data_IF_147103011700
#
_entry.id   IF_147103011700
#
_cell.length_a   1.000
_cell.length_b   1.000
_cell.length_c   1.000
_cell.angle_alpha   90.00
_cell.angle_beta   90.00
_cell.angle_gamma   90.00
#
_symmetry.space_group_name_H-M   'P 1'
#
loop_
_entity.id
_entity.type
_entity.pdbx_description
1 polymer ?
#
# COMPACT_ATOMS: atom_id res chain seq x y z
N UNK A 1 0.48 30.18 0.87
CA UNK A 1 -0.79 29.43 0.65
C UNK A 1 -1.06 28.06 0.14
N UNK A 2 -0.72 26.99 1.49
CA UNK A 2 -0.42 25.90 0.91
C UNK A 2 -2.05 25.43 -0.02
N UNK A 3 -1.92 24.75 -0.95
CA UNK A 3 -3.73 24.43 -1.74
C UNK A 3 -4.31 23.50 -0.66
N UNK A 4 -5.54 24.22 -0.96
CA UNK A 4 -6.79 23.60 -0.17
C UNK A 4 -6.82 22.13 -0.63
N UNK A 5 -6.76 20.85 -0.10
CA UNK A 5 -7.28 19.77 -0.37
C UNK A 5 -8.47 19.99 -1.01
N UNK A 6 -8.56 19.86 -2.87
CA UNK A 6 -9.88 20.38 -3.39
C UNK A 6 -10.47 19.05 -3.98
N UNK A 7 -9.63 18.06 -4.00
CA UNK A 7 -10.18 16.92 -4.35
C UNK A 7 -9.24 15.99 -4.06
N UNK A 8 -10.23 14.63 -3.80
CA UNK A 8 -9.41 13.22 -3.01
C UNK A 8 -8.13 12.55 -4.14
N UNK A 9 -6.91 12.20 -3.47
CA UNK A 9 -5.63 11.98 -3.94
C UNK A 9 -5.96 10.34 -4.47
N UNK A 10 -6.54 10.03 -4.35
CA UNK A 10 -7.18 8.39 -5.19
C UNK A 10 -8.06 8.37 -6.17
N UNK A 11 -9.18 9.30 -6.48
CA UNK A 11 -10.15 8.91 -7.11
C UNK A 11 -10.22 10.46 -8.08
N UNK A 12 -9.79 11.41 -7.60
CA UNK A 12 -10.03 12.59 -7.85
C UNK A 12 -11.25 13.77 -7.96
N UNK A 13 -12.10 13.00 -7.05
CA UNK A 13 -13.49 13.86 -6.53
C UNK A 13 -13.04 14.49 -5.71
N UNK A 14 -13.93 15.91 -6.23
CA UNK A 14 -13.89 17.06 -5.04
C UNK A 14 -15.06 17.00 -4.15
N UNK A 15 -16.04 15.87 -4.12
CA UNK A 15 -16.99 15.73 -3.15
C UNK A 15 -16.28 15.17 -1.59
N UNK A 16 -15.47 15.89 -1.11
CA UNK A 16 -15.19 15.30 0.17
C UNK A 16 -15.64 16.17 1.65
N UNK A 17 -15.58 15.40 2.77
CA UNK A 17 -15.74 16.04 3.68
C UNK A 17 -14.95 15.92 5.34
N UNK A 18 -14.59 17.06 6.12
CA UNK A 18 -14.18 16.80 7.23
C UNK A 18 -14.46 16.01 7.94
N UNK A 19 -12.66 14.91 8.71
CA UNK A 19 -13.10 14.27 9.68
C UNK A 19 -12.28 15.26 10.85
N UNK A 20 -12.82 15.81 12.10
CA UNK A 20 -12.06 16.38 12.85
C UNK A 20 -11.65 14.99 13.32
N UNK A 21 -10.07 14.81 13.98
CA UNK A 21 -9.62 14.15 15.36
C UNK A 21 -8.57 14.90 16.16
N UNK A 22 -8.85 15.44 17.12
CA UNK A 22 -8.27 16.02 17.98
C UNK A 22 -7.77 17.23 17.24
N UNK A 23 -6.27 17.01 17.31
CA UNK A 23 -5.18 17.90 16.67
C UNK A 23 -4.93 17.45 14.54
N UNK A 24 -5.34 16.80 14.24
CA UNK A 24 -5.18 15.99 12.91
C UNK A 24 -6.29 16.08 12.27
N UNK A 25 -6.46 16.56 11.23
CA UNK A 25 -7.74 17.01 9.91
C UNK A 25 -7.27 16.16 9.18
N UNK A 26 -8.37 15.33 9.03
CA UNK A 26 -8.90 14.14 7.63
C UNK A 26 -9.60 15.03 6.65
N UNK A 27 -9.92 14.11 5.66
CA UNK A 27 -10.94 14.14 4.58
C UNK A 27 -11.02 12.91 4.09
N UNK A 28 -12.73 13.02 4.04
CA UNK A 28 -12.90 11.48 3.19
C UNK A 28 -13.98 11.68 2.39
N UNK A 29 -13.12 10.95 1.23
CA UNK A 29 -14.30 11.27 0.20
C UNK A 29 -15.63 10.22 0.04
N UNK A 30 -16.38 10.85 -0.45
CA UNK A 30 -17.92 10.27 -0.36
C UNK A 30 -17.93 9.19 -1.76
N UNK A 31 -17.11 9.97 -2.76
CA UNK A 31 -17.05 9.02 -3.82
C UNK A 31 -16.16 7.09 -3.48
N UNK A 32 -15.14 7.49 -2.72
CA UNK A 32 -14.48 6.26 -2.82
C UNK A 32 -13.97 5.66 -1.55
N UNK A 33 -14.67 6.35 -0.60
CA UNK A 33 -14.49 6.43 1.01
C UNK A 33 -12.71 6.62 1.28
N UNK A 34 -12.09 7.22 0.93
CA UNK A 34 -10.63 7.16 0.94
C UNK A 34 -10.88 8.44 2.35
N UNK A 35 -10.13 8.07 3.28
CA UNK A 35 -9.69 9.26 4.25
C UNK A 35 -8.38 9.44 3.89
N UNK A 36 -7.91 11.03 3.61
CA UNK A 36 -6.37 11.41 4.01
C UNK A 36 -6.41 12.16 4.50
N UNK A 37 -5.01 12.79 5.17
CA UNK A 37 -4.71 13.60 5.88
C UNK A 37 -4.80 15.23 5.11
N UNK A 38 -5.30 16.00 6.87
CA UNK A 38 -5.06 17.29 5.23
C UNK A 38 -3.23 17.57 4.83
N UNK A 39 -2.83 17.89 3.47
CA UNK A 39 -1.61 18.04 2.80
C UNK A 39 -0.96 19.22 3.91
N UNK A 40 -1.23 19.94 4.12
CA UNK A 40 -0.43 21.01 5.40
C UNK A 40 0.37 20.52 6.93
N UNK A 41 -0.55 19.49 7.35
CA UNK A 41 -0.15 18.67 8.29
C UNK A 41 0.48 16.95 7.66
N UNK A 42 1.35 16.92 6.90
CA UNK A 42 1.71 15.88 6.12
C UNK A 42 3.01 16.65 6.70
N UNK A 43 4.17 15.34 6.83
CA UNK A 43 5.47 15.03 7.73
C UNK A 43 6.74 15.69 6.26
N UNK A 44 7.69 16.97 7.11
CA UNK A 44 8.64 16.94 5.72
C UNK A 44 9.05 15.30 5.41
N UNK A 45 9.64 15.49 4.08
CA UNK A 45 10.45 13.61 3.48
C UNK A 45 11.69 13.63 4.40
N UNK A 46 12.61 14.34 4.86
CA UNK A 46 13.44 14.29 6.29
C UNK A 46 12.53 13.72 7.08
N UNK A 47 11.84 14.47 7.90
CA UNK A 47 11.23 13.54 8.75
C UNK A 47 10.42 12.57 9.07
N UNK A 48 9.74 12.30 7.62
CA UNK A 48 9.12 11.13 7.51
C UNK A 48 9.96 9.55 7.05
N UNK A 49 11.78 10.02 6.74
CA UNK A 49 12.86 9.44 6.99
C UNK A 49 13.28 9.07 8.14
N UNK A 50 13.32 10.04 9.11
CA UNK A 50 13.68 10.04 10.55
C UNK A 50 12.73 8.61 11.32
N UNK A 51 11.86 8.82 11.01
CA UNK A 51 10.48 8.09 11.45
C UNK A 51 10.99 6.63 10.85
N UNK A 52 11.26 6.11 9.76
CA UNK A 52 11.65 4.93 9.47
C UNK A 52 13.07 4.48 9.76
N UNK A 53 13.64 5.10 9.82
CA UNK A 53 14.69 5.36 10.14
C UNK A 53 15.17 4.17 11.72
N UNK A 54 14.24 4.36 12.44
CA UNK A 54 13.93 4.20 13.62
C UNK A 54 13.27 2.47 13.77
N UNK A 55 12.93 1.81 12.38
CA UNK A 55 12.24 0.91 12.27
C UNK A 55 13.59 -0.01 12.46
N UNK A 56 13.36 -0.92 13.40
CA UNK A 56 13.79 -2.30 12.84
C UNK A 56 12.96 -3.90 12.52
N UNK A 57 13.26 -3.92 11.17
CA UNK A 57 12.94 -5.02 10.16
C UNK A 57 14.24 -5.72 10.50
N UNK A 58 14.04 -6.54 11.34
CA UNK A 58 15.07 -8.18 10.87
C UNK A 58 14.31 -9.39 9.81
N UNK A 59 15.35 -9.66 9.23
CA UNK A 59 15.12 -10.53 8.35
C UNK A 59 14.73 -11.84 8.63
N UNK A 60 15.42 -12.08 9.71
CA UNK A 60 14.79 -13.55 10.46
C UNK A 60 13.80 -13.28 11.71
N UNK A 61 13.35 -11.65 11.86
CA UNK A 61 12.25 -12.10 12.69
C UNK A 61 11.04 -12.49 12.79
N UNK A 62 10.54 -14.05 13.68
CA UNK A 62 9.65 -15.00 13.04
C UNK A 62 8.23 -14.17 13.53
N UNK A 63 8.21 -12.88 14.46
CA UNK A 63 6.57 -12.22 14.59
C UNK A 63 6.52 -11.14 12.71
N UNK A 64 7.72 -10.52 12.49
CA UNK A 64 7.74 -9.99 11.11
C UNK A 64 7.30 -10.93 9.81
N UNK A 65 8.20 -12.00 10.01
CA UNK A 65 7.62 -13.02 9.04
C UNK A 65 5.98 -13.85 9.34
N UNK A 66 5.67 -13.86 10.16
CA UNK A 66 4.32 -14.76 10.44
C UNK A 66 3.55 -13.34 10.03
N UNK A 67 3.35 -12.05 10.28
CA UNK A 67 2.98 -11.01 9.74
C UNK A 67 3.06 -10.63 7.97
N UNK A 68 4.34 -10.94 7.41
CA UNK A 68 4.13 -11.00 6.06
C UNK A 68 3.68 -12.42 5.64
N UNK A 69 3.93 -13.42 6.30
CA UNK A 69 3.34 -14.84 5.57
C UNK A 69 1.49 -14.40 5.08
N UNK A 70 0.76 -13.62 5.59
CA UNK A 70 -0.60 -13.32 5.02
C UNK A 70 -0.78 -12.94 3.59
N UNK A 71 0.28 -11.80 3.45
CA UNK A 71 0.77 -11.29 1.96
C UNK A 71 1.22 -12.47 1.10
N UNK A 72 2.30 -12.99 1.61
CA UNK A 72 3.07 -14.39 0.98
C UNK A 72 2.29 -15.43 0.60
N UNK A 73 1.38 -15.76 1.70
CA UNK A 73 0.35 -16.66 1.44
C UNK A 73 -0.39 -16.87 -0.07
N UNK A 74 -0.75 -15.62 -0.01
CA UNK A 74 -1.93 -15.48 -1.31
C UNK A 74 -1.31 -15.18 -2.47
N UNK A 75 0.58 -15.07 -2.77
CA UNK A 75 0.85 -15.07 -3.82
C UNK A 75 1.01 -16.48 -3.68
N UNK A 76 1.69 -17.79 -2.92
CA UNK A 76 2.10 -18.73 -3.37
C UNK A 76 0.50 -19.70 -3.93
N UNK A 77 -0.75 -19.52 -3.30
CA UNK A 77 -1.85 -19.94 -3.36
C UNK A 77 -2.37 -19.57 -5.31
N UNK A 78 -1.89 -18.59 -5.66
CA UNK A 78 -2.21 -17.86 -6.96
C UNK A 78 -1.02 -18.48 -8.14
N UNK A 79 0.05 -18.07 -7.65
CA UNK A 79 1.47 -18.14 -8.45
C UNK A 79 2.13 -19.47 -7.73
N UNK A 80 3.00 -20.19 -9.17
CA UNK A 80 3.60 -21.22 -8.78
C UNK A 80 5.31 -20.92 -9.49
N UNK A 81 6.53 -21.13 -8.38
CA UNK A 81 7.46 -20.90 -8.62
C UNK A 81 7.91 -21.83 -9.97
N UNK A 82 9.09 -21.17 -10.40
CA UNK A 82 9.83 -19.57 -11.06
C UNK A 82 8.63 -18.68 -11.22
N UNK A 83 8.45 -18.02 -10.99
CA UNK A 83 7.53 -16.68 -11.21
C UNK A 83 8.14 -15.00 -10.20
N UNK A 84 8.48 -14.44 -11.39
CA UNK A 84 9.18 -13.16 -10.81
C UNK A 84 8.19 -12.17 -10.39
N UNK A 85 8.93 -11.83 -9.30
CA UNK A 85 7.77 -10.67 -8.16
C UNK A 85 8.63 -9.07 -8.11
N UNK A 86 8.02 -8.06 -7.27
CA UNK A 86 8.26 -7.39 -6.95
C UNK A 86 8.09 -7.07 -5.39
N UNK A 87 8.66 -7.01 -4.50
CA UNK A 87 8.35 -6.48 -3.49
C UNK A 87 8.54 -4.84 -3.09
N UNK A 88 7.61 -3.86 -3.66
CA UNK A 88 7.47 -2.72 -3.28
C UNK A 88 7.26 -1.94 -2.23
N UNK A 89 8.42 -0.98 -1.40
CA UNK A 89 8.17 -0.64 -0.25
C UNK A 89 8.56 -1.18 0.59
N UNK A 90 10.03 -2.34 0.56
CA UNK A 90 10.54 -3.55 1.18
C UNK A 90 11.09 -2.68 2.11
N UNK A 91 10.96 -1.51 2.90
CA UNK A 91 11.83 -1.24 3.62
C UNK A 91 13.53 -1.66 4.35
N UNK A 92 14.13 -1.54 4.73
CA UNK A 92 15.73 -1.71 5.04
C UNK A 92 15.57 -3.11 5.45
N UNK A 93 15.02 -3.96 6.01
CA UNK A 93 15.08 -5.48 5.50
C UNK A 93 14.13 -6.09 4.88
N UNK A 94 14.36 -6.14 3.82
CA UNK A 94 13.47 -7.25 3.00
C UNK A 94 13.06 -8.50 3.21
N UNK A 95 12.72 -8.96 4.18
CA UNK A 95 11.61 -10.45 4.34
C UNK A 95 11.03 -11.37 3.53
N UNK A 96 9.97 -10.51 3.18
CA UNK A 96 9.40 -10.97 1.84
C UNK A 96 10.11 -11.22 1.05
N UNK A 97 11.15 -11.09 0.46
CA UNK A 97 11.92 -11.23 -0.94
C UNK A 97 12.29 -12.43 -0.13
N UNK A 98 13.39 -12.21 0.77
CA UNK A 98 13.92 -13.37 1.97
C UNK A 98 12.98 -14.81 1.66
N UNK A 99 11.87 -14.45 1.94
CA UNK A 99 10.84 -15.45 2.06
C UNK A 99 10.38 -16.24 0.66
N UNK A 100 10.25 -15.39 -0.17
CA UNK A 100 10.06 -15.91 -1.63
C UNK A 100 11.09 -16.30 -2.25
N UNK A 101 11.94 -15.86 -2.46
CA UNK A 101 13.90 -16.36 -2.63
C UNK A 101 13.68 -17.99 -2.46
N UNK A 102 13.60 -18.03 -0.94
CA UNK A 102 13.39 -19.34 -0.27
C UNK A 102 12.75 -20.46 -0.90
N UNK A 103 11.44 -20.10 -1.18
CA UNK A 103 10.46 -20.32 -1.95
C UNK A 103 10.61 -21.02 -3.75
N UNK A 104 11.73 -20.60 -3.70
CA UNK A 104 12.24 -20.75 -5.68
C UNK A 104 11.25 -19.79 -6.53
N UNK A 105 11.14 -18.28 -6.04
CA UNK A 105 10.28 -17.28 -6.83
C UNK A 105 12.26 -16.54 -7.11
N UNK A 106 11.77 -16.10 -8.17
CA UNK A 106 13.10 -14.56 -8.39
C UNK A 106 11.98 -13.13 -7.93
N UNK A 107 12.96 -12.70 -7.45
CA UNK A 107 12.28 -11.51 -6.41
C UNK A 107 13.25 -10.21 -6.98
N UNK A 108 12.67 -9.33 -7.44
CA UNK A 108 13.15 -7.64 -7.20
C UNK A 108 12.31 -6.96 -5.79
N UNK A 109 12.94 -6.10 -5.86
CA UNK A 109 12.91 -5.34 -4.74
C UNK A 109 13.02 -3.45 -5.13
N UNK A 110 11.80 -2.92 -4.44
CA UNK A 110 12.25 -1.58 -4.52
C UNK A 110 11.90 -0.62 -3.40
N UNK A 111 12.24 0.56 -2.87
CA UNK A 111 12.00 1.28 -1.62
C UNK A 111 12.71 2.70 -1.74
N UNK A 112 11.91 3.80 -1.54
CA UNK A 112 12.30 5.04 -2.12
C UNK A 112 13.56 5.72 -1.36
N UNK A 113 13.74 5.02 -0.03
CA UNK A 113 14.91 5.33 1.08
C UNK A 113 15.43 4.42 1.11
N UNK A 114 15.60 2.95 0.98
CA UNK A 114 16.34 1.60 1.71
C UNK A 114 16.90 1.23 -0.12
N UNK A 115 16.26 1.09 -1.14
CA UNK A 115 16.03 0.78 -2.04
C UNK A 115 16.13 0.96 -3.24
N UNK A 116 16.59 2.37 -3.68
CA UNK A 116 15.88 3.13 -4.66
C UNK A 116 16.63 2.60 -5.87
N UNK A 117 16.64 1.56 -6.10
CA UNK A 117 17.06 1.25 -7.52
C UNK A 117 15.72 1.18 -8.48
N UNK A 118 15.52 1.92 -9.35
CA UNK A 118 14.60 2.38 -10.64
C UNK A 118 14.53 1.46 -11.46
N UNK A 119 15.49 0.53 -11.39
CA UNK A 119 15.08 -0.76 -12.61
C UNK A 119 14.29 -1.78 -12.48
N UNK A 120 14.04 -1.65 -11.04
CA UNK A 120 12.73 -2.29 -10.57
C UNK A 120 11.40 -1.93 -11.16
N UNK A 121 11.71 -0.74 -11.26
CA UNK A 121 10.26 -0.33 -11.54
C UNK A 121 10.27 0.00 -13.12
N UNK A 122 11.52 -0.75 -13.91
CA UNK A 122 11.19 -0.60 -15.74
C UNK A 122 11.57 -2.09 -15.79
N UNK A 123 10.55 -2.97 -15.00
CA UNK A 123 10.27 -4.70 -15.98
C UNK A 123 9.23 -5.10 -15.72
N UNK A 124 8.60 -5.98 -16.24
CA UNK A 124 7.67 -6.96 -16.06
C UNK A 124 7.23 -7.90 -15.01
N UNK A 125 6.06 -8.08 -13.92
CA UNK A 125 6.01 -8.90 -12.72
C UNK A 125 5.08 -10.34 -13.18
N UNK A 126 5.08 -11.14 -12.85
CA UNK A 126 4.05 -12.21 -12.14
C UNK A 126 3.04 -12.12 -11.06
N UNK A 127 3.78 -11.39 -10.48
CA UNK A 127 3.14 -10.39 -8.83
C UNK A 127 3.63 -9.33 -8.17
N UNK A 128 2.80 -8.85 -7.63
CA UNK A 128 3.80 -7.34 -6.83
C UNK A 128 3.21 -7.49 -5.56
N UNK A 129 3.80 -7.57 -4.38
CA UNK A 129 3.89 -7.15 -3.08
C UNK A 129 3.68 -5.68 -2.94
N UNK A 130 2.92 -5.66 -1.93
CA UNK A 130 3.43 -4.39 -0.93
C UNK A 130 2.73 -4.11 0.45
N UNK A 131 3.68 -4.05 1.19
CA UNK A 131 3.01 -4.71 2.62
C UNK A 131 3.10 -2.85 3.46
N UNK A 132 2.23 -2.56 4.25
CA UNK A 132 2.77 -1.19 4.80
C UNK A 132 3.29 -0.11 4.32
N UNK A 133 2.80 -0.11 3.00
CA UNK A 133 3.48 0.77 2.19
C UNK A 133 1.83 2.03 1.43
N UNK A 134 0.65 1.56 1.13
CA UNK A 134 -0.45 2.61 0.59
C UNK A 134 -0.41 3.58 1.51
N UNK A 135 -0.71 3.27 2.79
CA UNK A 135 -0.97 4.06 3.64
C UNK A 135 -0.02 5.65 3.91
N UNK A 136 1.05 5.31 3.42
CA UNK A 136 2.34 6.84 3.54
C UNK A 136 2.19 7.16 1.91
N UNK A 137 1.57 6.84 1.27
CA UNK A 137 1.36 7.50 -0.60
C UNK A 137 0.19 8.92 0.08
N UNK A 138 1.27 9.64 -0.77
CA UNK A 138 0.38 11.13 -0.72
C UNK A 138 -0.09 11.11 -1.92
N UNK A 139 0.07 10.56 -3.04
CA UNK A 139 -1.07 11.04 -4.40
C UNK A 139 -0.82 9.00 -4.28
N UNK A 140 -1.66 7.98 -4.19
CA UNK A 140 -1.72 6.55 -3.99
C UNK A 140 -2.26 6.43 -5.82
N UNK A 141 -3.02 7.22 -6.53
CA UNK A 141 -3.07 6.89 -7.79
C UNK A 141 -2.32 6.27 -8.53
N UNK A 142 -1.24 7.30 -9.04
CA UNK A 142 -0.08 7.40 -9.85
C UNK A 142 0.72 5.68 -9.60
N UNK A 143 1.09 5.95 -8.02
CA UNK A 143 1.87 4.66 -7.77
C UNK A 143 1.25 3.23 -7.90
N UNK A 144 -0.28 3.17 -7.37
CA UNK A 144 -0.88 2.09 -7.87
C UNK A 144 -1.07 1.57 -9.15
N UNK A 145 -1.22 2.85 -10.00
CA UNK A 145 -1.50 2.75 -11.55
C UNK A 145 0.03 2.22 -12.01
N UNK A 146 1.43 2.67 -11.53
CA UNK A 146 2.58 2.16 -12.03
C UNK A 146 2.57 0.50 -11.77
N UNK A 147 1.85 0.51 -10.11
CA UNK A 147 2.61 -1.19 -10.08
C UNK A 147 1.12 -2.25 -11.25
N UNK A 148 0.10 -1.65 -11.12
CA UNK A 148 -0.58 -1.98 -12.01
C UNK A 148 -0.20 -2.72 -13.18
N UNK A 149 0.59 -1.64 -14.37
CA UNK A 149 1.41 -1.24 -15.35
C UNK A 149 2.32 -2.38 -15.60
N UNK A 150 3.09 -2.71 -14.86
CA UNK A 150 4.44 -3.46 -14.26
C UNK A 150 3.80 -5.18 -14.29
N UNK A 151 2.69 -5.18 -13.94
CA UNK A 151 2.57 -6.62 -14.19
C UNK A 151 1.84 -7.27 -15.35
N UNK A 152 2.11 -8.36 -15.72
CA UNK A 152 2.13 -9.12 -17.08
C UNK A 152 0.53 -9.71 -16.50
N UNK A 153 0.07 -10.00 -17.81
CA UNK A 153 -1.37 -10.24 -18.34
C UNK A 153 -1.40 -11.65 -17.03
N UNK A 154 -3.10 -11.69 -16.75
CA UNK A 154 -2.91 -12.47 -15.52
C UNK A 154 -1.93 -12.79 -14.02
N UNK A 155 -1.23 -11.21 -14.25
CA UNK A 155 -0.51 -11.18 -12.87
C UNK A 155 -0.73 -10.45 -11.64
N UNK A 156 -0.54 -10.69 -10.44
CA UNK A 156 -1.18 -10.70 -9.54
C UNK A 156 -0.49 -9.12 -8.48
N UNK A 157 -1.46 -8.47 -7.87
CA UNK A 157 -1.11 -7.64 -6.81
C UNK A 157 -1.65 -7.65 -5.25
N UNK A 158 -1.30 -7.61 -4.60
CA UNK A 158 -1.15 -7.71 -3.17
C UNK A 158 -0.43 -7.20 -2.23
N UNK A 159 -1.86 -6.32 -1.97
CA UNK A 159 -1.49 -4.89 -0.80
C UNK A 159 -1.90 -5.28 0.19
N UNK A 160 -1.09 -5.16 1.37
CA UNK A 160 -1.56 -4.94 2.79
C UNK A 160 -1.37 -3.72 3.80
N UNK A 161 -2.76 -3.85 3.94
CA UNK A 161 -2.34 -2.22 4.83
C UNK A 161 -4.13 -2.69 5.85
N UNK A 162 -4.17 -1.96 6.99
CA UNK A 162 -5.48 -1.95 7.49
C UNK A 162 -6.72 -1.13 6.79
N UNK A 163 -7.62 -1.68 6.79
CA UNK A 163 -8.87 -0.76 5.99
C UNK A 163 -9.67 0.10 7.03
N UNK A 164 -9.94 1.16 6.38
CA UNK A 164 -10.75 1.80 7.20
C UNK A 164 -12.59 1.64 7.06
N UNK A 165 -13.24 1.29 8.77
CA UNK A 165 -14.44 0.65 8.48
C UNK A 165 -15.63 2.02 8.26
N UNK A 166 -15.54 3.01 9.78
CA UNK A 166 -16.72 3.54 9.38
C UNK A 166 -15.94 5.12 10.66
N UNK A 167 -16.33 6.11 10.53
CA UNK A 167 -16.18 7.49 10.51
C UNK A 167 -15.69 7.21 12.54
N UNK A 168 -16.66 6.78 13.17
CA UNK A 168 -16.59 6.51 14.53
C UNK A 168 -15.22 5.96 14.91
N UNK A 169 -14.85 4.56 14.62
CA UNK A 169 -13.80 4.08 14.39
C UNK A 169 -12.66 4.78 13.89
N UNK A 170 -12.39 5.29 12.83
CA UNK A 170 -11.59 5.56 12.49
C UNK A 170 -11.17 7.01 13.62
N UNK A 171 -12.10 7.91 14.44
CA UNK A 171 -11.62 8.76 15.25
C UNK A 171 -11.01 8.26 16.63
N UNK A 172 -11.26 6.94 16.98
CA UNK A 172 -10.51 6.28 18.22
C UNK A 172 -9.34 5.50 17.44
N UNK A 173 -9.06 5.10 16.26
CA UNK A 173 -8.28 4.28 15.54
C UNK A 173 -6.69 4.26 15.62
N UNK A 174 -6.05 4.17 16.53
CA UNK A 174 -4.67 4.00 17.06
C UNK A 174 -3.76 3.96 15.65
N UNK A 175 -4.01 3.01 14.32
CA UNK A 175 -3.65 3.06 13.03
C UNK A 175 -3.03 4.40 12.71
N UNK A 176 -4.03 5.30 12.96
CA UNK A 176 -3.85 6.79 12.61
C UNK A 176 -3.04 7.59 13.14
N UNK A 177 -2.25 6.97 14.50
CA UNK A 177 -1.20 8.13 15.86
C UNK A 177 0.44 7.61 14.77
N UNK A 178 0.45 6.73 13.85
CA UNK A 178 1.64 6.87 13.04
C UNK A 178 1.30 7.98 12.56
N UNK A 179 2.35 9.06 12.51
CA UNK A 179 2.54 10.27 12.16
C UNK A 179 3.04 10.27 10.40
N UNK A 180 3.03 8.90 9.45
CA UNK A 180 3.70 8.57 8.38
C UNK A 180 1.92 8.28 7.81
N UNK A 181 1.41 7.85 8.64
CA UNK A 181 0.06 7.50 7.72
C UNK A 181 -0.65 8.56 7.23
N UNK A 182 -1.31 9.10 5.70
CA UNK A 182 -1.43 9.79 5.16
C UNK A 182 -3.13 9.46 4.63
N UNK A 183 -2.62 8.30 4.05
CA UNK A 183 -4.20 7.62 3.16
C UNK A 183 -4.40 6.25 4.22
N UNK A 184 -5.98 6.40 4.39
CA UNK A 184 -6.43 5.59 4.82
C UNK A 184 -7.34 4.72 3.64
N UNK A 185 -7.40 3.45 3.31
CA UNK A 185 -8.22 2.59 2.74
C UNK A 185 -9.47 2.20 3.11
N UNK A 186 -10.61 2.45 2.75
CA UNK A 186 -11.84 1.85 2.97
C UNK A 186 -11.76 0.25 1.47
N UNK A 187 -12.70 -0.55 1.50
CA UNK A 187 -12.91 -1.49 0.40
C UNK A 187 -13.59 -0.85 -0.54
N UNK A 188 -14.59 0.66 -0.24
CA UNK A 188 -14.60 1.06 -1.50
C UNK A 188 -13.72 1.39 -2.22
N UNK A 189 -12.45 2.11 -1.55
CA UNK A 189 -11.66 2.66 -1.92
C UNK A 189 -10.70 1.52 -3.41
N UNK A 190 -10.53 0.25 -2.59
CA UNK A 190 -9.86 -0.94 -3.38
C UNK A 190 -11.40 -1.47 -4.73
N UNK A 191 -12.51 -1.25 -4.42
CA UNK A 191 -13.14 -1.71 -4.69
C UNK A 191 -13.57 -0.68 -6.24
N UNK A 192 -13.20 0.95 -6.03
CA UNK A 192 -13.01 1.76 -6.68
C UNK A 192 -12.11 1.31 -8.10
N UNK A 193 -10.60 1.32 -7.43
CA UNK A 193 -9.37 1.01 -7.82
C UNK A 193 -9.32 -0.54 -8.92
N UNK A 194 -10.11 -1.83 -8.46
CA UNK A 194 -10.65 -2.94 -9.24
C UNK A 194 -11.63 -2.38 -10.46
N UNK A 195 -12.79 -1.61 -10.04
CA UNK A 195 -13.74 -0.96 -11.47
C UNK A 195 -12.79 0.03 -12.61
N UNK A 196 -11.67 0.54 -12.19
CA UNK A 196 -10.86 0.83 -13.10
C UNK A 196 -9.80 0.68 -13.87
N UNK A 197 -9.61 -0.81 -13.01
CA UNK A 197 -8.35 -1.68 -13.47
C UNK A 197 -9.19 -2.95 -14.55
N UNK A 198 -10.85 -3.03 -14.27
CA UNK A 198 -11.52 -4.16 -14.98
C UNK A 198 -10.98 -5.03 -14.00
N UNK A 199 -11.07 -5.30 -13.09
CA UNK A 199 -11.03 -6.67 -12.37
C UNK A 199 -11.70 -6.53 -10.95
N UNK A 200 -12.50 -7.50 -10.16
CA UNK A 200 -13.11 -7.57 -8.93
C UNK A 200 -11.59 -8.04 -7.59
N UNK A 201 -11.61 -6.71 -6.65
CA UNK A 201 -10.52 -7.09 -5.55
C UNK A 201 -11.23 -8.12 -5.00
N UNK A 202 -10.20 -9.23 -4.20
CA UNK A 202 -10.23 -10.01 -3.04
C UNK A 202 -10.10 -9.65 -2.20
N UNK A 203 -10.58 -9.99 -0.66
CA UNK A 203 -10.10 -9.79 0.03
C UNK A 203 -10.15 -10.78 1.35
N UNK A 204 -8.94 -11.37 1.24
CA UNK A 204 -8.55 -12.93 1.79
C UNK A 204 -8.77 -12.86 3.31
N UNK A 205 -8.26 -11.49 3.40
CA UNK A 205 -7.40 -10.96 4.88
C UNK A 205 -8.52 -9.86 5.74
N UNK A 206 -8.35 -9.48 6.84
CA UNK A 206 -8.72 -8.06 7.12
C UNK A 206 -7.95 -6.84 6.92
N UNK A 207 -7.08 -7.36 6.38
CA UNK A 207 -5.40 -6.08 6.15
C UNK A 207 -5.15 -6.84 5.05
N UNK A 208 -5.49 -7.69 4.06
CA UNK A 208 -5.02 -8.10 2.94
C UNK A 208 -6.14 -7.86 1.83
N UNK A 209 -5.50 -7.21 0.55
CA UNK A 209 -6.36 -7.14 -1.01
C UNK A 209 -5.81 -7.92 -2.35
N UNK A 210 -6.57 -8.68 -2.99
CA UNK A 210 -5.49 -8.63 -3.98
C UNK A 210 -6.37 -8.64 -5.15
N UNK A 211 -5.72 -8.01 -6.26
CA UNK A 211 -6.04 -7.91 -7.76
C UNK A 211 -5.37 -8.51 -9.06
N UNK A 212 -6.12 -9.57 -9.14
CA UNK A 212 -5.86 -10.52 -10.73
C UNK A 212 -6.27 -9.49 -11.93
N UNK A 213 -4.49 -9.35 -12.63
CA UNK A 213 -5.08 -9.01 -13.48
C UNK A 213 -5.30 -9.46 -15.20
N UNK A 214 -6.65 -9.33 -15.53
CA UNK A 214 -7.44 -9.66 -16.85
C UNK A 214 -5.93 -9.86 -18.05
N UNK A 215 -6.22 -11.40 -18.42
CA UNK A 215 -5.56 -11.47 -19.91
C UNK A 215 -4.89 -11.26 -20.87
#
# INVERSE_FOLDING_TARGET
>A
MHPLNTACPLCGSNDLYPLACKTRRYFRCELCRLVHLDASQRLSEVDEKAVYDDHENLIDDQGYRRFLSRTFDEVTKRTRAPAKGLDFGCGPGPALVAMAEAAGYEMARYDKYFHPDESALAQRYDFITSTEVVEHLAEPLPILDQLWSLLNPGGLLVLQTKRVLDDERFRSWHYRNDPTHISFFAEASFNWLGERWGCTPEYPHADVVCFLKPL
#
